data_IF_379261011767
#
_entry.id   IF_379261011767
#
_cell.length_a   1.000
_cell.length_b   1.000
_cell.length_c   1.000
_cell.angle_alpha   90.00
_cell.angle_beta   90.00
_cell.angle_gamma   90.00
#
_symmetry.space_group_name_H-M   'P 1'
#
loop_
_entity.id
_entity.type
_entity.pdbx_description
1 polymer ?
#
# COMPACT_ATOMS: atom_id res chain seq x y z
N UNK A 1 19.57 19.36 -9.27
CA UNK A 1 19.16 18.75 -10.62
C UNK A 1 17.76 19.46 -11.13
N UNK A 2 17.07 20.16 -10.27
CA UNK A 2 15.73 20.88 -10.49
C UNK A 2 15.46 22.06 -11.35
N UNK A 3 16.88 22.64 -11.81
CA UNK A 3 16.61 23.51 -12.76
C UNK A 3 17.18 22.94 -13.93
N UNK A 4 17.54 21.75 -14.36
CA UNK A 4 18.18 21.26 -15.87
C UNK A 4 16.66 20.45 -15.93
N UNK A 5 15.84 19.84 -15.11
CA UNK A 5 14.70 19.13 -15.39
C UNK A 5 13.24 19.69 -15.68
N UNK A 6 13.23 21.25 -15.23
CA UNK A 6 12.15 21.75 -15.37
C UNK A 6 11.52 22.14 -17.01
N UNK A 7 12.74 22.37 -17.89
CA UNK A 7 12.93 22.90 -19.43
C UNK A 7 12.35 21.49 -20.00
N UNK A 8 13.32 20.25 -19.30
CA UNK A 8 12.96 19.29 -20.54
C UNK A 8 11.52 18.35 -19.66
N UNK A 9 10.90 18.73 -19.06
CA UNK A 9 9.70 17.69 -18.56
C UNK A 9 8.60 18.49 -19.89
N UNK A 10 8.87 20.06 -19.85
CA UNK A 10 8.34 20.49 -21.02
C UNK A 10 8.11 20.24 -22.06
N UNK A 11 9.43 19.53 -22.64
CA UNK A 11 9.60 19.10 -23.99
C UNK A 11 9.12 17.46 -24.31
N UNK A 12 8.62 16.55 -23.22
CA UNK A 12 8.22 15.76 -23.10
C UNK A 12 9.48 14.75 -23.16
N UNK A 13 10.15 14.87 -21.93
CA UNK A 13 11.61 14.14 -21.63
C UNK A 13 11.22 13.74 -20.25
N UNK A 14 10.86 12.72 -20.23
CA UNK A 14 9.87 12.38 -18.81
C UNK A 14 11.66 11.88 -17.86
N UNK A 15 11.37 12.88 -16.74
CA UNK A 15 12.64 12.55 -15.69
C UNK A 15 12.77 11.06 -15.37
N UNK A 16 14.36 10.52 -15.44
CA UNK A 16 14.89 9.07 -15.08
C UNK A 16 14.88 9.02 -13.87
N UNK A 17 15.15 10.30 -12.98
CA UNK A 17 15.85 10.00 -11.44
C UNK A 17 14.76 10.57 -10.61
N UNK A 18 13.43 9.89 -11.33
CA UNK A 18 11.94 10.13 -9.99
C UNK A 18 12.41 9.10 -8.96
N UNK A 19 12.44 9.74 -7.60
CA UNK A 19 12.48 8.27 -7.15
C UNK A 19 11.48 7.21 -6.47
N UNK A 20 10.21 7.46 -7.56
CA UNK A 20 8.99 7.11 -7.75
C UNK A 20 9.67 5.75 -8.15
N UNK A 21 10.44 5.74 -9.19
CA UNK A 21 11.21 4.85 -9.58
C UNK A 21 11.92 3.60 -9.39
N UNK A 22 12.45 4.17 -8.23
CA UNK A 22 13.62 3.41 -7.69
C UNK A 22 13.28 1.80 -7.12
N UNK A 23 12.81 0.71 -7.79
CA UNK A 23 12.72 -0.48 -7.37
C UNK A 23 13.55 -0.93 -6.77
N UNK A 24 14.88 -0.99 -6.92
CA UNK A 24 15.94 -1.51 -6.42
C UNK A 24 15.52 -0.82 -4.96
N UNK A 25 15.64 0.18 -4.22
CA UNK A 25 15.17 0.07 -2.69
C UNK A 25 13.97 -0.44 -2.13
N UNK A 26 12.94 -0.12 -3.15
CA UNK A 26 11.88 -0.72 -2.76
C UNK A 26 12.02 -2.50 -2.62
N UNK A 27 12.50 -2.74 -3.22
CA UNK A 27 12.53 -4.15 -3.28
C UNK A 27 13.64 -4.79 -1.61
N UNK A 28 14.74 -3.98 -1.53
CA UNK A 28 15.30 -4.00 -0.61
C UNK A 28 14.87 -4.07 0.84
N UNK A 29 13.86 -3.11 0.70
CA UNK A 29 13.12 -2.71 2.12
C UNK A 29 12.10 -3.71 2.43
N UNK A 30 11.11 -3.76 1.44
CA UNK A 30 10.11 -5.08 1.64
C UNK A 30 11.27 -6.46 1.93
N UNK A 31 11.79 -6.73 1.29
CA UNK A 31 13.01 -8.21 1.67
C UNK A 31 13.35 -7.72 2.68
N UNK A 32 13.94 -6.90 3.73
CA UNK A 32 14.34 -6.35 4.74
C UNK A 32 13.07 -6.51 5.97
N UNK A 33 12.07 -5.97 5.61
CA UNK A 33 11.30 -5.98 6.61
C UNK A 33 10.26 -7.54 6.69
N UNK A 34 10.58 -8.07 5.32
CA UNK A 34 10.16 -10.07 5.30
C UNK A 34 10.85 -10.53 6.50
N UNK A 35 12.38 -10.71 6.15
CA UNK A 35 13.57 -11.17 6.92
C UNK A 35 12.90 -11.29 8.60
N UNK A 36 12.79 -9.42 8.73
CA UNK A 36 12.56 -9.70 10.08
C UNK A 36 11.56 -10.20 11.06
N UNK A 37 10.55 -10.15 10.38
CA UNK A 37 9.07 -10.55 10.09
C UNK A 37 9.22 -12.40 10.43
N UNK A 38 10.42 -12.92 9.72
CA UNK A 38 10.42 -14.38 9.54
C UNK A 38 11.31 -14.69 10.78
N UNK A 39 12.47 -13.96 11.07
CA UNK A 39 12.88 -14.12 12.22
C UNK A 39 12.41 -13.80 13.69
N UNK A 40 11.15 -13.12 13.79
CA UNK A 40 10.74 -13.10 14.97
C UNK A 40 9.17 -13.45 14.91
N UNK A 41 8.77 -14.71 14.71
CA UNK A 41 8.10 -15.65 14.48
C UNK A 41 6.80 -15.08 13.99
N UNK A 42 6.91 -14.93 12.81
CA UNK A 42 5.44 -13.99 11.55
C UNK A 42 4.92 -13.31 12.54
N UNK A 43 5.40 -12.25 13.36
CA UNK A 43 5.10 -11.30 13.63
C UNK A 43 4.08 -10.16 12.66
N UNK A 44 2.64 -10.33 12.59
CA UNK A 44 1.99 -9.42 12.12
C UNK A 44 2.42 -8.13 11.93
N UNK A 45 2.89 -7.57 10.62
CA UNK A 45 3.63 -5.89 10.30
C UNK A 45 3.13 -5.32 9.57
N UNK A 46 2.72 -3.94 9.68
CA UNK A 46 1.59 -3.04 8.86
C UNK A 46 2.57 -2.13 8.68
N UNK A 47 3.19 -2.19 7.26
CA UNK A 47 4.03 -0.96 7.00
C UNK A 47 3.11 -0.19 5.90
N UNK A 48 3.68 0.83 5.70
CA UNK A 48 3.89 2.13 3.95
C UNK A 48 4.85 2.46 3.03
N UNK A 49 4.37 3.79 3.45
CA UNK A 49 5.79 4.80 2.20
C UNK A 49 5.73 4.10 0.98
N UNK A 50 5.47 2.83 0.37
CA UNK A 50 5.95 2.39 -0.88
C UNK A 50 4.88 2.84 -1.74
N UNK A 51 3.61 3.02 -1.24
CA UNK A 51 2.24 3.26 -2.15
C UNK A 51 2.07 1.66 -3.02
N UNK A 52 2.23 0.44 -2.41
CA UNK A 52 2.13 -0.99 -3.08
C UNK A 52 1.29 -1.21 -1.49
N UNK A 53 -0.36 -1.15 -1.58
CA UNK A 53 -0.65 -2.06 -1.05
C UNK A 53 -0.54 -3.57 -1.15
N UNK A 54 -0.17 -4.31 0.28
CA UNK A 54 -0.04 -5.71 -0.09
C UNK A 54 -1.22 -6.35 1.31
N UNK A 55 -1.26 -7.63 1.21
CA UNK A 55 -2.26 -8.11 1.89
C UNK A 55 -2.19 -9.77 2.19
N UNK A 56 -1.11 -10.26 2.75
CA UNK A 56 -0.75 -11.54 2.40
C UNK A 56 -2.19 -12.53 2.97
N UNK A 57 -1.40 -14.10 2.61
CA UNK A 57 -2.92 -14.73 3.17
C UNK A 57 -2.31 -15.55 4.53
N UNK A 58 -3.50 -16.12 5.16
CA UNK A 58 -2.74 -16.82 6.06
C UNK A 58 -1.73 -17.79 5.66
N UNK A 59 -0.67 -18.28 6.28
CA UNK A 59 0.48 -19.37 6.09
C UNK A 59 1.60 -18.61 5.28
N UNK A 60 1.49 -17.45 4.86
CA UNK A 60 2.55 -16.52 4.11
C UNK A 60 3.34 -15.70 5.51
N UNK A 61 4.40 -15.20 4.83
CA UNK A 61 4.85 -13.51 5.51
C UNK A 61 3.56 -13.13 6.21
N UNK A 62 3.78 -12.65 6.89
CA UNK A 62 2.46 -11.78 7.53
C UNK A 62 2.99 -9.97 7.60
N UNK A 63 3.41 -9.76 6.24
CA UNK A 63 3.93 -8.17 5.89
C UNK A 63 3.05 -7.49 5.21
N UNK A 64 2.02 -6.99 5.67
CA UNK A 64 0.95 -6.22 5.31
C UNK A 64 1.45 -4.50 4.87
N UNK A 65 0.88 -4.22 3.76
CA UNK A 65 0.82 -2.76 3.24
C UNK A 65 -0.43 -1.65 3.00
N UNK A 66 -0.40 -0.75 3.75
CA UNK A 66 -1.57 0.41 3.62
C UNK A 66 -1.70 0.61 2.56
N UNK A 67 -1.05 0.77 1.50
CA UNK A 67 -1.08 1.60 0.49
C UNK A 67 -0.45 3.17 0.31
N UNK A 68 -1.25 3.59 -0.03
CA UNK A 68 -1.10 5.38 -0.77
C UNK A 68 -2.62 5.59 0.05
N UNK A 69 -1.76 6.80 1.30
CA UNK A 69 -3.03 7.61 2.02
C UNK A 69 -3.47 8.95 1.15
N UNK A 70 -2.27 9.21 -0.07
CA UNK A 70 -2.24 10.77 -0.31
C UNK A 70 -2.52 10.64 -2.37
N UNK A 71 -3.41 9.61 -2.58
CA UNK A 71 -3.68 9.36 -3.92
C UNK A 71 -4.68 10.73 -4.16
N UNK A 72 -4.72 11.40 -5.55
CA UNK A 72 -5.74 12.48 -5.60
C UNK A 72 -6.95 12.19 -5.38
N UNK A 73 -7.74 10.98 -5.92
CA UNK A 73 -9.15 10.50 -5.72
C UNK A 73 -9.14 9.51 -4.85
N UNK A 74 -8.43 8.72 -3.97
CA UNK A 74 -8.93 8.04 -3.20
C UNK A 74 -7.66 7.72 -2.46
N UNK A 75 -7.95 6.89 -1.07
CA UNK A 75 -6.96 6.41 -0.22
C UNK A 75 -7.30 4.96 0.04
N UNK A 76 -5.88 4.31 0.19
CA UNK A 76 -6.00 2.81 0.89
C UNK A 76 -5.46 2.77 2.33
N UNK A 77 -5.86 1.72 3.13
CA UNK A 77 -5.60 1.29 4.12
C UNK A 77 -5.75 0.44 4.49
N UNK A 78 -5.57 -0.21 6.03
CA UNK A 78 -5.45 -1.59 6.61
C UNK A 78 -7.24 -1.14 7.54
N UNK A 79 -8.14 -1.52 7.93
CA UNK A 79 -9.02 -1.82 8.97
C UNK A 79 -8.85 -2.90 9.73
N UNK A 80 -9.01 -2.79 10.76
CA UNK A 80 -9.12 -3.51 11.90
C UNK A 80 -10.37 -3.59 12.76
N UNK A 81 -11.28 -4.77 12.34
CA UNK A 81 -12.70 -4.67 12.93
C UNK A 81 -12.77 -6.05 13.37
N UNK A 82 -13.54 -6.41 14.44
CA UNK A 82 -13.96 -7.75 15.11
C UNK A 82 -12.96 -8.88 14.97
N UNK A 83 -11.25 -8.13 15.42
CA UNK A 83 -10.10 -9.40 15.38
C UNK A 83 -10.15 -9.62 13.82
N UNK A 84 -10.34 -9.17 13.13
CA UNK A 84 -10.03 -9.39 11.53
C UNK A 84 -9.68 -8.10 11.12
N UNK A 85 -8.51 -8.58 9.92
CA UNK A 85 -7.96 -7.03 8.71
C UNK A 85 -9.06 -7.44 7.83
N UNK A 86 -8.87 -5.94 7.64
CA UNK A 86 -9.01 -6.24 5.66
C UNK A 86 -8.32 -4.78 5.23
N UNK A 87 -7.82 -5.24 4.30
CA UNK A 87 -7.44 -3.85 2.93
C UNK A 87 -8.43 -3.10 2.09
N UNK A 88 -8.52 -1.88 2.42
CA UNK A 88 -9.85 -1.27 1.98
C UNK A 88 -9.38 0.06 1.29
N UNK A 89 -9.84 0.77 0.05
CA UNK A 89 -10.27 2.02 -0.33
C UNK A 89 -11.94 2.75 -0.21
N UNK A 90 -10.93 3.90 0.09
CA UNK A 90 -12.09 4.94 0.41
C UNK A 90 -11.72 6.08 -0.88
N UNK A 91 -12.85 6.12 -2.14
CA UNK A 91 -12.26 6.69 -3.02
C UNK A 91 -13.92 7.71 -3.32
N UNK A 92 -13.47 9.03 -3.89
CA UNK A 92 -14.88 9.38 -4.95
C UNK A 92 -15.47 8.81 -5.69
N UNK A 93 -16.79 8.65 -5.55
CA UNK A 93 -17.52 8.07 -6.24
C UNK A 93 -18.84 9.04 -7.12
N UNK A 94 -19.38 8.78 -8.09
CA UNK A 94 -20.73 9.70 -8.67
C UNK A 94 -21.79 8.97 -8.71
N UNK A 95 -22.51 9.01 -8.06
CA UNK A 95 -23.93 8.39 -8.05
C UNK A 95 -24.96 8.32 -9.49
N UNK A 96 -25.97 7.67 -9.71
CA UNK A 96 -26.49 8.04 -10.78
C UNK A 96 -27.24 9.49 -11.13
N UNK A 97 -27.64 10.23 -10.00
CA UNK A 97 -27.71 11.69 -9.91
C UNK A 97 -26.89 12.42 -10.33
N UNK A 98 -25.47 12.45 -10.58
CA UNK A 98 -24.30 13.34 -11.02
C UNK A 98 -23.83 13.57 -9.45
N UNK A 99 -24.35 13.36 -8.02
CA UNK A 99 -23.46 13.68 -6.43
C UNK A 99 -21.95 12.91 -6.27
N UNK A 100 -21.40 13.73 -5.62
CA UNK A 100 -20.00 12.77 -5.50
C UNK A 100 -20.27 12.27 -4.13
N UNK A 101 -20.09 11.29 -4.37
CA UNK A 101 -20.00 10.95 -2.17
C UNK A 101 -18.68 10.17 -2.42
N UNK A 102 -17.96 10.63 -1.03
CA UNK A 102 -16.92 9.15 -0.64
C UNK A 102 -17.28 7.50 -0.18
N UNK A 103 -17.00 6.54 -0.77
CA UNK A 103 -17.45 5.44 -1.25
C UNK A 103 -16.60 4.61 -0.13
N UNK A 104 -16.17 3.76 0.57
CA UNK A 104 -15.60 2.18 1.27
C UNK A 104 -15.70 1.44 0.62
N UNK A 105 -14.28 1.02 0.15
CA UNK A 105 -14.40 -0.29 -1.36
C UNK A 105 -13.54 -1.41 -0.50
N UNK A 106 -14.23 -2.61 -0.30
CA UNK A 106 -13.51 -3.73 0.14
C UNK A 106 -12.07 -4.10 -0.89
N UNK A 107 -11.45 -4.37 -1.14
CA UNK A 107 -10.02 -4.78 -1.76
C UNK A 107 -9.55 -5.98 -1.42
N UNK A 108 -9.32 -6.18 -0.18
CA UNK A 108 -9.01 -7.75 0.32
C UNK A 108 -9.55 -7.70 2.09
N UNK A 109 -9.55 -9.35 2.23
CA UNK A 109 -10.12 -9.36 3.28
C UNK A 109 -11.60 -9.59 3.43
N UNK A 110 -12.32 -9.34 4.52
CA UNK A 110 -11.74 -9.41 5.99
C UNK A 110 -11.05 -10.93 6.36
N UNK A 111 -9.94 -10.81 6.90
CA UNK A 111 -8.90 -12.14 7.41
C UNK A 111 -8.63 -12.33 8.74
N UNK A 112 -8.73 -13.14 9.73
CA UNK A 112 -9.21 -12.96 11.11
C UNK A 112 -7.34 -12.91 11.60
N UNK A 113 -7.51 -11.95 12.47
CA UNK A 113 -5.46 -11.76 13.08
C UNK A 113 -5.22 -13.30 13.30
N UNK A 114 -6.05 -14.19 14.25
CA UNK A 114 -5.41 -15.14 14.43
C UNK A 114 -5.06 -16.53 13.81
N UNK A 115 -5.59 -16.16 12.34
CA UNK A 115 -5.31 -17.35 11.62
C UNK A 115 -3.77 -16.82 10.84
N UNK A 116 -3.32 -16.06 11.27
CA UNK A 116 -1.53 -15.42 10.86
C UNK A 116 -0.45 -15.84 12.27
N UNK A 117 -1.11 -16.38 13.20
CA UNK A 117 -0.19 -17.16 14.04
C UNK A 117 0.54 -18.25 13.87
N UNK A 118 1.91 -17.93 13.58
CA UNK A 118 2.71 -18.97 14.02
C UNK A 118 2.99 -19.67 15.51
N UNK A 119 2.50 -21.27 15.55
CA UNK A 119 3.28 -22.01 16.52
C UNK A 119 4.17 -22.28 16.82
#
# INVERSE_FOLDING_TARGET
VRILWKPLNVMGIADPTSPAKNYKELIKVERRTKKWIAENDNLITIAGHTHRPRFPKPGDIAFFNDGSCVHPRSITGIEIENGALSLIKWQIATTDDGTLRIVRVLLEGPQNIADYKTE
#
